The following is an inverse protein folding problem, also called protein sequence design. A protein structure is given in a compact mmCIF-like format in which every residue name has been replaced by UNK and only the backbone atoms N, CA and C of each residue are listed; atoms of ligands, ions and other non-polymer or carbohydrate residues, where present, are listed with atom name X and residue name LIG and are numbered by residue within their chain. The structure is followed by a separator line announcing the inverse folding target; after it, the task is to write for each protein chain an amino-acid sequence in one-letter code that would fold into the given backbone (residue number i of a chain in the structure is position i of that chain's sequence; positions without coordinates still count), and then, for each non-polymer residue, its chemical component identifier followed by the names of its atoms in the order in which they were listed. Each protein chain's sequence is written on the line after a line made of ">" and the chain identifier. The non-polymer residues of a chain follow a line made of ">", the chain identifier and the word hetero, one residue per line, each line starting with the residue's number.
data_IF_727999774937
#
_entry.id   IF_727999774937
#
_cell.length_a   1.000
_cell.length_b   1.000
_cell.length_c   1.000
_cell.angle_alpha   90.00
_cell.angle_beta   90.00
_cell.angle_gamma   90.00
#
_symmetry.space_group_name_H-M   'P 1'
#
loop_
_entity.id
_entity.type
_entity.pdbx_description
1 polymer ?
#
# COMPACT_ATOMS: atom_id res chain seq x y z
N UNK A 1 29.91 2.38 -9.26
CA UNK A 1 30.69 1.76 -10.69
C UNK A 1 29.36 1.92 -12.04
N UNK A 2 29.89 1.95 -12.95
CA UNK A 2 29.13 2.02 -14.46
C UNK A 2 28.62 1.02 -14.42
N UNK A 3 27.27 0.76 -14.92
CA UNK A 3 26.94 -0.41 -15.26
C UNK A 3 27.09 -0.88 -16.78
N UNK A 4 27.58 -2.36 -16.82
CA UNK A 4 28.08 -2.82 -17.58
C UNK A 4 26.87 -2.80 -18.78
N UNK A 5 26.89 -2.77 -20.25
CA UNK A 5 25.89 -3.60 -20.90
C UNK A 5 25.19 -4.54 -21.06
N UNK A 6 26.15 -5.50 -20.46
CA UNK A 6 25.11 -6.84 -20.08
C UNK A 6 23.68 -6.81 -18.94
N UNK A 7 24.78 -5.60 -18.13
CA UNK A 7 23.71 -6.08 -16.84
C UNK A 7 22.13 -4.76 -17.53
N UNK A 8 22.80 -4.69 -17.89
CA UNK A 8 21.73 -2.70 -18.58
C UNK A 8 20.66 -3.53 -19.02
N UNK A 9 21.21 -4.76 -20.15
CA UNK A 9 20.14 -5.71 -21.14
C UNK A 9 19.35 -6.51 -20.80
N UNK A 10 20.15 -6.76 -19.01
CA UNK A 10 18.93 -7.70 -17.96
C UNK A 10 18.27 -6.84 -17.42
N UNK A 11 18.91 -5.93 -17.10
CA UNK A 11 17.41 -5.06 -16.12
C UNK A 11 16.48 -4.43 -16.70
N UNK A 12 16.47 -4.13 -18.58
CA UNK A 12 15.50 -3.88 -19.58
C UNK A 12 14.77 -5.03 -19.87
N UNK A 13 14.95 -6.32 -19.60
CA UNK A 13 14.25 -7.73 -20.38
C UNK A 13 13.67 -8.05 -18.70
N UNK A 14 13.87 -7.59 -17.53
CA UNK A 14 13.24 -7.70 -16.15
C UNK A 14 12.61 -6.86 -16.45
N UNK A 15 12.53 -5.79 -16.49
CA UNK A 15 11.21 -4.42 -16.21
C UNK A 15 10.74 -5.27 -17.69
N UNK A 16 10.78 -5.12 -19.27
CA UNK A 16 9.64 -5.76 -19.73
C UNK A 16 8.50 -7.24 -19.53
N UNK A 17 9.68 -7.64 -18.47
CA UNK A 17 9.17 -9.26 -18.03
C UNK A 17 7.80 -8.56 -17.01
N UNK A 18 7.69 -7.64 -16.16
CA UNK A 18 7.09 -7.00 -14.99
C UNK A 18 5.88 -6.55 -15.97
N UNK A 19 6.55 -5.36 -16.80
CA UNK A 19 5.53 -5.06 -17.70
C UNK A 19 4.78 -5.64 -18.76
N UNK A 20 4.86 -6.37 -19.23
CA UNK A 20 3.91 -7.29 -19.71
C UNK A 20 3.17 -8.47 -18.58
N UNK A 21 3.66 -8.77 -17.68
CA UNK A 21 2.91 -9.14 -16.59
C UNK A 21 1.87 -8.86 -16.06
N UNK A 22 1.86 -7.32 -15.82
CA UNK A 22 1.16 -6.16 -15.17
C UNK A 22 -0.25 -6.03 -16.24
N UNK A 23 0.15 -6.24 -17.66
CA UNK A 23 -0.58 -6.11 -18.91
C UNK A 23 -1.56 -7.50 -18.73
N UNK A 24 -0.79 -8.79 -18.28
CA UNK A 24 -1.88 -10.13 -18.14
C UNK A 24 -2.33 -9.87 -16.87
N UNK A 25 -1.71 -9.73 -16.25
CA UNK A 25 -2.98 -8.89 -14.98
C UNK A 25 -4.43 -8.55 -15.02
N UNK A 26 -4.08 -7.20 -15.65
CA UNK A 26 -5.37 -6.26 -16.27
C UNK A 26 -6.14 -6.94 -16.63
N UNK A 27 -5.61 -7.64 -17.57
CA UNK A 27 -6.43 -8.62 -18.87
C UNK A 27 -6.86 -9.82 -18.35
N UNK A 28 -6.26 -10.78 -17.54
CA UNK A 28 -6.38 -11.95 -17.51
C UNK A 28 -6.67 -12.53 -16.04
N UNK A 29 -6.40 -11.49 -14.96
CA UNK A 29 -5.99 -11.58 -13.75
C UNK A 29 -4.75 -13.09 -13.15
N UNK A 30 -4.65 -12.43 -11.84
CA UNK A 30 -3.53 -13.35 -11.23
C UNK A 30 -3.66 -14.60 -11.43
N UNK A 31 -4.77 -15.39 -11.49
CA UNK A 31 -4.63 -16.89 -11.84
C UNK A 31 -4.42 -17.13 -12.74
N UNK A 32 -4.50 -16.22 -14.14
CA UNK A 32 -4.47 -17.06 -15.27
C UNK A 32 -2.37 -16.43 -16.07
N UNK A 33 -1.86 -15.82 -14.85
CA UNK A 33 -0.59 -15.31 -14.82
C UNK A 33 0.04 -16.52 -15.56
N UNK A 34 0.95 -16.23 -16.93
CA UNK A 34 1.69 -17.76 -17.61
C UNK A 34 3.20 -16.69 -17.67
N UNK A 35 4.20 -17.53 -17.91
CA UNK A 35 5.72 -17.30 -17.99
C UNK A 35 5.73 -17.88 -19.70
N UNK A 36 4.87 -19.00 -20.00
CA UNK A 36 4.76 -18.92 -21.19
C UNK A 36 3.90 -17.94 -22.43
N UNK A 37 2.91 -16.97 -21.69
CA UNK A 37 2.28 -16.20 -22.21
C UNK A 37 3.14 -14.72 -22.52
N UNK A 38 3.97 -14.59 -20.99
CA UNK A 38 5.14 -13.39 -21.11
C UNK A 38 5.94 -13.69 -22.32
N UNK A 39 6.23 -14.64 -21.94
CA UNK A 39 7.42 -15.62 -22.98
C UNK A 39 7.56 -15.42 -24.83
N UNK A 40 5.88 -15.11 -25.00
CA UNK A 40 5.52 -15.47 -26.53
C UNK A 40 4.99 -13.94 -27.15
N UNK A 41 4.60 -12.84 -25.78
CA UNK A 41 5.14 -11.60 -25.97
C UNK A 41 6.23 -11.16 -26.09
N UNK A 42 7.29 -11.29 -25.30
CA UNK A 42 8.65 -10.61 -25.23
C UNK A 42 8.74 -11.18 -26.70
N UNK A 43 8.95 -12.15 -27.69
CA UNK A 43 9.26 -12.47 -28.96
C UNK A 43 10.58 -13.16 -28.55
N UNK A 44 10.32 -14.27 -27.30
CA UNK A 44 11.47 -15.24 -26.83
C UNK A 44 10.87 -16.92 -26.54
N UNK A 45 11.91 -17.45 -26.87
CA UNK A 45 11.41 -18.91 -26.67
C UNK A 45 11.07 -18.71 -24.86
N UNK A 46 10.07 -19.94 -24.46
CA UNK A 46 10.11 -19.91 -22.87
C UNK A 46 11.53 -20.11 -22.16
N UNK A 47 12.05 -21.03 -22.87
CA UNK A 47 13.13 -21.20 -21.42
C UNK A 47 14.19 -20.59 -21.42
N UNK A 48 14.20 -19.45 -22.31
CA UNK A 48 14.80 -18.10 -22.14
C UNK A 48 14.21 -17.40 -21.59
N UNK A 49 12.96 -17.25 -20.71
CA UNK A 49 12.69 -16.09 -19.42
C UNK A 49 12.50 -17.22 -18.64
N UNK A 50 12.45 -18.06 -18.14
CA UNK A 50 13.08 -18.98 -16.91
C UNK A 50 14.17 -18.49 -16.80
N UNK A 51 15.27 -18.47 -17.10
CA UNK A 51 16.18 -17.72 -16.87
C UNK A 51 16.08 -16.52 -16.23
N UNK A 52 15.17 -15.68 -15.73
CA UNK A 52 15.06 -14.69 -15.44
C UNK A 52 14.11 -14.79 -14.19
N UNK A 53 13.01 -15.52 -14.66
CA UNK A 53 12.24 -15.66 -13.80
C UNK A 53 11.80 -17.38 -13.72
N UNK A 54 11.85 -17.89 -12.59
CA UNK A 54 11.97 -19.22 -12.31
C UNK A 54 10.30 -19.84 -12.57
N UNK A 55 9.37 -19.14 -12.36
CA UNK A 55 7.84 -19.85 -11.37
C UNK A 55 6.83 -18.47 -11.78
N UNK A 56 5.82 -19.15 -11.94
CA UNK A 56 4.69 -18.52 -11.48
C UNK A 56 5.03 -17.27 -10.41
N UNK A 57 5.23 -18.28 -9.09
CA UNK A 57 5.20 -17.36 -8.39
C UNK A 57 5.70 -16.13 -8.02
N UNK A 58 7.17 -16.79 -8.59
CA UNK A 58 8.37 -15.75 -8.94
C UNK A 58 7.53 -14.40 -9.41
N UNK A 59 6.87 -14.64 -10.48
CA UNK A 59 6.53 -13.58 -11.16
C UNK A 59 5.33 -12.83 -10.36
N UNK A 60 4.62 -13.36 -9.82
CA UNK A 60 3.85 -12.81 -8.75
C UNK A 60 4.25 -12.04 -7.60
N UNK A 61 5.48 -12.47 -7.03
CA UNK A 61 6.14 -11.61 -6.32
C UNK A 61 6.55 -10.51 -6.90
N UNK A 62 7.33 -10.78 -7.91
CA UNK A 62 7.68 -9.29 -8.44
C UNK A 62 6.72 -8.20 -8.89
N UNK A 63 5.59 -8.88 -9.05
CA UNK A 63 4.41 -8.01 -9.33
C UNK A 63 3.98 -7.14 -7.75
N UNK A 64 3.82 -7.48 -6.84
CA UNK A 64 3.41 -7.90 -5.62
C UNK A 64 4.70 -6.73 -5.30
N UNK A 65 6.45 -7.06 -4.99
CA UNK A 65 7.07 -6.11 -5.05
C UNK A 65 7.24 -4.88 -5.70
N UNK A 66 6.78 -4.66 -7.14
CA UNK A 66 6.29 -4.16 -7.60
C UNK A 66 5.40 -2.78 -7.68
N UNK A 67 3.91 -3.33 -6.90
CA UNK A 67 3.21 -3.11 -7.11
C UNK A 67 3.27 -2.23 -5.49
N UNK A 68 3.92 -2.50 -4.50
CA UNK A 68 3.95 -2.07 -3.34
C UNK A 68 5.14 -0.52 -3.56
N UNK A 69 6.03 -0.93 -4.15
CA UNK A 69 6.98 0.14 -4.53
C UNK A 69 7.03 0.89 -5.50
N UNK A 70 6.02 0.72 -6.08
CA UNK A 70 4.76 1.80 -7.08
C UNK A 70 3.97 2.56 -6.24
N UNK A 71 3.86 2.30 -5.39
CA UNK A 71 2.68 3.29 -4.57
C UNK A 71 3.51 3.54 -3.49
N UNK A 72 4.13 3.08 -2.55
CA UNK A 72 5.03 3.91 -2.03
C UNK A 72 5.74 4.95 -2.78
N UNK A 73 6.31 5.16 -3.31
CA UNK A 73 7.19 6.12 -4.15
C UNK A 73 6.45 6.76 -4.74
N UNK A 74 4.85 6.30 -4.99
CA UNK A 74 3.91 7.50 -5.31
C UNK A 74 3.11 8.36 -3.97
N UNK A 75 3.35 7.54 -2.95
CA UNK A 75 2.86 8.68 -1.54
C UNK A 75 4.28 9.47 -1.47
N UNK A 76 5.58 8.88 -1.28
CA UNK A 76 6.67 9.43 -0.73
C UNK A 76 6.59 10.42 -1.48
N UNK A 77 6.75 10.58 -2.61
CA UNK A 77 6.36 11.59 -4.06
C UNK A 77 5.54 12.59 -3.21
N UNK A 78 4.23 12.63 -3.16
CA UNK A 78 3.33 13.55 -2.83
C UNK A 78 3.53 13.89 -1.32
N UNK A 79 3.99 13.25 -0.55
CA UNK A 79 4.27 13.88 0.86
C UNK A 79 5.38 14.48 0.73
N UNK A 80 6.62 14.53 -0.18
CA UNK A 80 7.85 15.85 -0.18
C UNK A 80 6.91 17.22 -0.19
N UNK A 81 5.82 17.23 -1.33
CA UNK A 81 5.10 18.15 -1.47
C UNK A 81 4.30 18.94 -0.66
N UNK A 82 3.78 18.06 0.35
CA UNK A 82 2.40 18.13 1.15
C UNK A 82 3.12 19.30 1.93
N UNK A 83 2.20 20.46 2.34
CA UNK A 83 2.35 21.16 3.42
C UNK A 83 2.54 20.78 4.74
N UNK A 84 3.14 21.17 5.79
CA UNK A 84 3.87 20.80 6.91
C UNK A 84 3.17 20.75 8.28
N UNK A 85 1.99 19.96 7.82
CA UNK A 85 0.70 19.92 8.61
C UNK A 85 0.06 18.37 8.58
N UNK A 86 0.17 17.85 9.96
CA UNK A 86 -0.03 16.30 10.11
C UNK A 86 -1.55 15.93 9.36
N UNK A 87 -2.26 16.37 9.84
CA UNK A 87 -4.28 16.40 9.13
C UNK A 87 -4.07 16.23 7.54
N UNK A 88 -2.98 17.17 7.07
CA UNK A 88 -3.38 17.94 5.49
C UNK A 88 -2.37 16.47 4.93
N UNK A 89 -1.07 16.30 5.29
CA UNK A 89 -0.49 14.90 5.16
C UNK A 89 -1.14 13.57 4.95
N UNK A 90 -1.39 13.64 6.20
CA UNK A 90 -3.16 12.51 6.10
C UNK A 90 -3.92 12.48 5.10
N UNK A 91 -3.85 13.59 4.85
CA UNK A 91 -5.03 13.41 3.32
C UNK A 91 -4.27 13.51 2.48
N UNK A 92 -3.48 14.04 2.26
CA UNK A 92 -2.70 13.89 0.93
C UNK A 92 -2.29 12.28 0.50
N UNK A 93 -1.31 11.57 1.69
CA UNK A 93 -1.54 10.06 1.53
C UNK A 93 -3.12 9.66 1.05
N UNK A 94 -3.78 9.66 1.48
CA UNK A 94 -4.86 9.00 1.77
C UNK A 94 -5.38 9.19 0.06
N UNK A 95 -5.57 10.55 -0.51
CA UNK A 95 -6.05 10.82 -1.49
C UNK A 95 -4.81 10.19 -2.72
N UNK A 96 -3.86 9.86 -2.43
CA UNK A 96 -2.94 9.46 -3.45
C UNK A 96 -3.13 8.07 -3.49
N UNK A 97 -3.10 7.24 -2.11
CA UNK A 97 -3.55 5.76 -2.21
C UNK A 97 -4.91 5.85 -3.00
N UNK A 98 -6.06 6.32 -3.08
CA UNK A 98 -7.52 6.39 -3.90
C UNK A 98 -6.81 6.81 -5.30
N UNK A 99 -6.28 7.38 -5.51
CA UNK A 99 -5.94 7.98 -7.04
C UNK A 99 -4.99 6.52 -7.38
N UNK A 100 -4.31 6.07 -6.99
CA UNK A 100 -3.24 5.30 -7.52
C UNK A 100 -3.88 3.72 -7.50
N UNK A 101 -4.89 3.21 -6.66
CA UNK A 101 -5.85 2.22 -6.99
C UNK A 101 -7.05 2.80 -7.78
N UNK A 102 -7.61 4.20 -8.03
CA UNK A 102 -8.45 3.73 -9.72
C UNK A 102 -7.38 3.83 -10.82
N UNK A 103 -6.25 4.33 -10.22
CA UNK A 103 -5.53 4.39 -11.67
C UNK A 103 -4.87 3.02 -12.58
N UNK A 104 -4.85 2.15 -11.03
CA UNK A 104 -4.54 0.56 -11.43
C UNK A 104 -5.07 -0.21 -10.73
N UNK A 105 -6.39 -0.96 -10.55
CA UNK A 105 -7.07 -1.44 -9.86
C UNK A 105 -6.81 -2.87 -10.23
N UNK A 106 -6.33 -3.34 -11.19
CA UNK A 106 -5.89 -4.28 -10.85
C UNK A 106 -4.21 -5.30 -9.94
N UNK A 107 -3.60 -4.02 -10.14
CA UNK A 107 -2.57 -4.16 -8.94
C UNK A 107 -2.84 -3.62 -7.55
N UNK A 108 -3.59 -2.73 -7.63
CA UNK A 108 -4.60 -2.71 -6.13
C UNK A 108 -4.94 -4.16 -5.57
N UNK A 109 -5.91 -4.87 -6.90
CA UNK A 109 -6.27 -6.45 -6.28
C UNK A 109 -5.14 -7.18 -6.26
N UNK A 110 -4.33 -7.28 -6.59
CA UNK A 110 -3.21 -8.12 -6.12
C UNK A 110 -2.48 -7.69 -4.46
N UNK A 111 -2.61 -6.47 -4.43
CA UNK A 111 -1.98 -6.12 -3.31
C UNK A 111 -3.31 -6.58 -2.45
N UNK A 112 -3.96 -6.12 -1.99
CA UNK A 112 -5.45 -5.51 -1.08
C UNK A 112 -6.54 -6.41 -1.31
N UNK A 113 -7.11 -7.03 -2.44
CA UNK A 113 -7.97 -8.04 -2.93
C UNK A 113 -7.74 -9.44 -2.67
N UNK A 114 -8.23 -10.48 -3.14
CA UNK A 114 -8.68 -11.48 -2.92
C UNK A 114 -7.35 -12.07 -2.62
N UNK A 115 -7.00 -12.81 -2.02
CA UNK A 115 -5.69 -13.69 -1.91
C UNK A 115 -5.75 -14.62 -3.22
N UNK A 116 -4.51 -15.04 -3.86
CA UNK A 116 -3.85 -15.77 -4.94
C UNK A 116 -4.28 -16.80 -4.56
N UNK A 117 -4.68 -17.89 -4.79
CA UNK A 117 -5.02 -19.54 -4.47
C UNK A 117 -3.49 -20.12 -5.02
N UNK A 118 -2.86 -21.17 -3.53
CA UNK A 118 -2.09 -21.26 -3.84
C UNK A 118 -0.63 -20.35 -3.89
N UNK A 119 -0.23 -19.43 -3.44
CA UNK A 119 0.81 -18.55 -3.23
C UNK A 119 0.98 -17.61 -2.60
N UNK A 120 1.71 -18.04 -1.57
CA UNK A 120 2.24 -17.51 -0.58
C UNK A 120 3.42 -16.27 -0.48
N UNK A 121 3.33 -15.28 -0.66
CA UNK A 121 4.38 -13.59 -0.72
C UNK A 121 5.57 -14.23 -0.08
N UNK A 122 6.57 -14.15 -0.12
CA UNK A 122 8.19 -14.19 0.58
C UNK A 122 8.01 -12.88 1.07
N UNK A 123 7.79 -12.93 2.68
CA UNK A 123 7.91 -12.13 3.29
C UNK A 123 9.10 -11.03 3.08
N UNK A 124 10.51 -11.71 3.19
CA UNK A 124 11.99 -11.14 2.83
C UNK A 124 11.69 -10.06 2.05
N UNK A 125 10.91 -10.40 1.04
CA UNK A 125 11.02 -9.79 -0.26
C UNK A 125 9.65 -8.20 -0.29
N UNK A 126 8.62 -9.11 0.39
CA UNK A 126 7.55 -8.29 -0.10
C UNK A 126 7.53 -7.16 1.26
N UNK A 127 7.90 -7.69 2.48
CA UNK A 127 7.62 -6.64 3.83
C UNK A 127 7.96 -5.49 3.80
N UNK A 128 9.07 -5.32 3.37
CA UNK A 128 10.00 -3.63 3.21
C UNK A 128 8.96 -3.04 1.95
N UNK A 129 8.87 -3.10 1.00
CA UNK A 129 7.80 -2.40 0.34
C UNK A 129 6.78 -2.31 0.77
N UNK A 130 5.71 -3.45 0.95
CA UNK A 130 4.82 -3.43 1.80
C UNK A 130 4.32 -2.62 2.85
N UNK A 131 4.75 -2.25 3.71
CA UNK A 131 4.80 -1.77 5.03
C UNK A 131 5.33 0.07 4.58
N UNK A 132 5.94 0.65 3.66
CA UNK A 132 5.91 2.20 3.21
C UNK A 132 5.12 2.72 3.49
N UNK A 133 3.82 2.70 3.30
CA UNK A 133 2.34 3.44 3.30
C UNK A 133 1.67 3.40 5.33
N UNK A 134 2.01 2.17 5.43
CA UNK A 134 1.35 2.83 6.99
C UNK A 134 2.50 3.03 7.45
N UNK A 135 4.04 2.96 7.50
CA UNK A 135 5.02 3.35 8.17
C UNK A 135 4.88 5.17 7.75
N UNK A 136 4.48 5.65 6.83
CA UNK A 136 4.11 7.08 6.95
C UNK A 136 2.97 7.53 7.23
N UNK A 137 2.00 6.50 7.33
CA UNK A 137 0.91 6.88 8.18
C UNK A 137 1.45 7.09 9.54
N UNK A 138 1.75 6.05 10.47
CA UNK A 138 2.32 6.21 11.52
C UNK A 138 3.00 7.20 11.74
N UNK A 139 4.16 8.16 11.05
CA UNK A 139 4.83 8.56 11.21
C UNK A 139 3.65 9.95 11.47
N UNK A 140 3.01 10.50 10.36
CA UNK A 140 2.64 11.34 10.58
C UNK A 140 1.32 11.66 11.66
N UNK A 141 0.93 10.28 12.61
CA UNK A 141 0.20 10.17 13.68
C UNK A 141 1.39 10.64 14.80
N UNK A 142 2.30 10.14 14.72
CA UNK A 142 3.62 10.49 15.46
C UNK A 142 3.85 12.10 15.88
N UNK A 143 3.94 12.53 14.75
CA UNK A 143 4.49 13.62 14.74
C UNK A 143 3.44 15.02 15.49
N UNK A 144 2.26 14.28 14.91
CA UNK A 144 0.60 15.05 15.13
C UNK A 144 0.52 14.80 16.85
N UNK A 145 1.57 13.95 17.83
CA UNK A 145 1.34 13.75 18.95
C UNK A 145 2.07 14.96 19.55
N UNK A 146 3.52 14.40 18.93
CA UNK A 146 4.66 15.65 19.25
C UNK A 146 4.09 16.73 19.22
N UNK A 147 3.52 17.47 18.25
CA UNK A 147 3.32 18.97 18.41
C UNK A 147 2.11 19.15 19.02
N UNK A 148 1.54 18.18 19.95
CA UNK A 148 0.15 18.18 21.25
C UNK A 148 -1.21 18.65 20.09
N UNK A 149 -1.19 18.10 18.67
CA UNK A 149 -2.44 18.59 17.84
C UNK A 149 -3.39 17.55 18.04
N UNK A 150 -3.22 16.30 19.00
CA UNK A 150 -4.14 15.01 19.62
C UNK A 150 -4.69 15.01 20.41
N UNK A 151 -6.34 15.19 20.38
CA UNK A 151 -6.77 14.80 22.49
C UNK A 151 -7.15 13.30 22.10
N UNK A 152 -6.36 12.85 23.75
CA UNK A 152 -6.58 11.99 24.08
C UNK A 152 -7.69 11.43 24.38
N UNK A 153 -8.08 10.11 24.21
CA UNK A 153 -9.40 9.25 24.67
C UNK A 153 -9.64 9.83 26.29
N UNK A 154 -10.71 10.60 26.25
CA UNK A 154 -11.36 10.31 27.47
C UNK A 154 -11.60 8.66 28.22
N UNK A 155 -11.41 8.57 29.38
CA UNK A 155 -11.15 7.20 29.65
C UNK A 155 -10.48 6.13 29.15
N UNK A 156 -9.04 6.09 29.26
CA UNK A 156 -7.99 4.88 28.61
C UNK A 156 -8.96 3.23 29.17
N UNK A 157 -9.10 3.05 28.22
CA UNK A 157 -9.36 0.92 28.79
C UNK A 157 -8.02 0.58 28.45
N UNK A 158 -7.46 0.20 29.71
CA UNK A 158 -6.03 -0.66 29.55
C UNK A 158 -6.55 -2.25 28.81
N UNK A 159 -5.16 -1.69 27.51
CA UNK A 159 -5.06 -2.60 26.84
C UNK A 159 -4.42 -4.22 27.30
N UNK A 160 -4.70 -5.04 26.95
CA UNK A 160 -4.21 -6.59 27.22
C UNK A 160 -2.65 -6.64 27.41
N UNK A 161 -2.02 -7.04 28.20
CA UNK A 161 -0.44 -7.16 28.19
C UNK A 161 0.37 -7.92 27.04
N UNK A 162 -0.30 -8.80 26.41
CA UNK A 162 -0.13 -9.48 24.98
C UNK A 162 0.01 -8.14 23.96
N UNK A 163 -1.06 -7.04 23.89
CA UNK A 163 -1.44 -6.38 23.23
C UNK A 163 -0.52 -4.88 23.20
N UNK A 164 0.24 -4.72 24.88
CA UNK A 164 0.98 -3.64 24.35
C UNK A 164 2.31 -4.26 24.09
N UNK A 165 2.85 -5.32 24.84
CA UNK A 165 3.77 -6.24 23.39
C UNK A 165 3.85 -6.06 22.26
N UNK A 166 2.71 -6.36 21.76
CA UNK A 166 2.72 -6.02 20.31
C UNK A 166 2.90 -4.71 19.76
N UNK A 167 2.46 -3.89 20.32
CA UNK A 167 3.21 -2.38 20.13
C UNK A 167 4.28 -2.42 20.47
N UNK A 168 4.58 -2.55 21.65
CA UNK A 168 6.33 -2.19 21.67
C UNK A 168 6.90 -2.83 20.83
N UNK A 169 6.88 -3.65 19.99
CA UNK A 169 7.44 -4.72 19.11
C UNK A 169 7.44 -3.57 17.90
N UNK A 170 6.41 -2.90 17.64
CA UNK A 170 5.93 -2.03 16.70
C UNK A 170 6.60 -0.92 16.61
N UNK A 171 6.43 -0.66 18.13
CA UNK A 171 7.06 1.08 18.10
C UNK A 171 8.59 1.28 18.22
N UNK A 172 9.54 -0.03 18.39
CA UNK A 172 10.87 -0.42 18.22
C UNK A 172 10.87 -0.25 17.01
N UNK A 173 10.24 -1.19 15.93
CA UNK A 173 10.46 -1.43 14.56
C UNK A 173 10.28 0.02 13.58
N UNK A 174 9.12 1.18 13.91
CA UNK A 174 9.08 2.10 13.24
C UNK A 174 9.95 3.34 14.02
N UNK A 175 10.74 2.93 15.43
CA UNK A 175 11.24 4.22 15.94
C UNK A 175 10.11 5.37 16.53
N UNK A 176 9.13 5.09 17.00
CA UNK A 176 8.25 5.44 17.55
C UNK A 176 7.83 5.91 19.04
N UNK A 177 8.33 6.73 19.59
CA UNK A 177 7.41 7.06 21.04
C UNK A 177 6.43 7.13 21.26
N UNK A 178 5.15 6.83 21.46
CA UNK A 178 3.52 6.88 20.97
C UNK A 178 3.20 6.32 22.11
N UNK A 179 2.03 6.77 22.71
CA UNK A 179 1.24 6.30 23.85
C UNK A 179 0.36 4.75 23.20
N UNK A 180 -0.18 4.22 23.81
CA UNK A 180 -1.18 2.84 23.33
C UNK A 180 -2.40 3.11 23.20
N UNK A 181 -2.76 4.78 23.04
CA UNK A 181 -4.07 4.90 22.22
C UNK A 181 -3.81 5.26 20.92
N UNK A 182 -2.67 5.83 20.90
CA UNK A 182 -2.33 6.46 19.30
C UNK A 182 -1.75 5.27 18.92
N UNK A 183 -1.41 4.43 18.83
CA UNK A 183 -0.97 3.14 18.76
C UNK A 183 -1.81 2.23 17.93
N UNK A 184 -2.97 2.00 19.03
CA UNK A 184 -4.37 1.50 18.63
C UNK A 184 -5.48 2.23 17.31
N UNK A 185 -5.05 3.64 17.59
CA UNK A 185 -6.16 4.32 16.92
C UNK A 185 -5.43 4.41 15.02
N UNK A 186 -4.21 4.58 15.64
CA UNK A 186 -3.55 3.92 14.29
C UNK A 186 -3.97 2.89 13.40
N UNK A 187 -3.60 2.14 13.99
CA UNK A 187 -4.13 0.20 13.59
C UNK A 187 -5.35 0.25 13.20
N UNK A 188 -6.69 1.37 14.04
CA UNK A 188 -8.13 0.79 13.68
C UNK A 188 -7.90 2.00 12.15
N UNK A 189 -7.36 2.87 12.27
CA UNK A 189 -7.69 3.90 10.79
C UNK A 189 -7.15 3.04 9.82
N UNK A 190 -5.87 2.67 9.71
CA UNK A 190 -4.74 1.58 8.61
C UNK A 190 -6.02 1.15 7.69
N UNK A 191 -6.71 0.02 8.89
CA UNK A 191 -8.00 -0.96 7.58
C UNK A 191 -9.25 -0.27 7.18
N UNK A 192 -9.15 0.77 8.26
CA UNK A 192 -10.73 1.38 7.66
C UNK A 192 -10.47 2.60 6.39
N UNK A 193 -9.28 2.90 6.03
CA UNK A 193 -8.78 3.64 5.04
C UNK A 193 -8.57 2.61 3.95
N UNK A 194 -8.07 1.91 3.99
CA UNK A 194 -8.07 0.51 2.63
C UNK A 194 -9.62 -0.01 2.56
N UNK A 195 -10.03 -0.43 3.38
CA UNK A 195 -11.77 -0.57 3.69
C UNK A 195 -12.50 0.53 2.54
N UNK A 196 -12.25 2.09 3.24
CA UNK A 196 -13.12 2.86 1.74
C UNK A 196 -12.72 3.08 0.51
N UNK A 197 -10.64 2.53 0.31
CA UNK A 197 -10.88 2.97 -1.17
C UNK A 197 -11.04 1.18 -1.51
N UNK A 198 -10.83 -0.01 -0.96
CA UNK A 198 -11.52 -0.79 -1.13
C UNK A 198 -13.34 -1.14 -2.03
N UNK A 199 -13.70 -0.27 -1.19
CA UNK A 199 -15.27 -0.63 -1.45
C UNK A 199 -15.48 0.61 -2.84
N UNK A 200 -14.54 1.75 -3.13
CA UNK A 200 -14.43 2.42 -4.25
C UNK A 200 -13.82 1.71 -5.10
N UNK A 201 -12.96 1.23 -5.44
CA UNK A 201 -12.25 0.71 -6.31
C UNK A 201 -12.47 -0.75 -7.04
N UNK A 202 -13.48 -1.73 -6.04
CA UNK A 202 -13.83 -2.85 -6.09
C UNK A 202 -15.60 -2.42 -6.27
N UNK A 203 -15.56 -1.47 -6.84
CA UNK A 203 -17.45 -1.03 -6.95
C UNK A 203 -18.39 -1.49 -6.11
N UNK A 204 -17.70 -1.57 -4.76
CA UNK A 204 -18.81 -2.20 -3.77
C UNK A 204 -19.94 -1.60 -3.43
N UNK A 205 -19.71 0.30 -3.15
CA UNK A 205 -20.78 0.95 -3.48
C UNK A 205 -22.01 0.95 -4.02
N UNK A 206 -21.48 0.45 -5.43
CA UNK A 206 -22.50 0.20 -6.61
C UNK A 206 -22.53 1.65 -7.54
N UNK A 207 -22.26 1.79 -8.38
CA UNK A 207 -22.01 2.50 -9.64
C UNK A 207 -23.02 3.62 -9.46
N UNK A 208 -24.16 3.85 -8.74
CA UNK A 208 -25.51 4.68 -8.94
C UNK A 208 -26.26 4.86 -7.28
N UNK A 209 -24.83 4.66 -6.39
CA UNK A 209 -25.71 4.78 -5.18
C UNK A 209 -25.11 6.08 -4.45
N UNK A 210 -23.98 6.60 -5.09
CA UNK A 210 -23.00 7.73 -4.36
C UNK A 210 -23.26 8.88 -5.93
N UNK A 211 -23.69 9.86 -5.73
CA UNK A 211 -23.85 10.55 -7.10
C UNK A 211 -22.20 12.04 -6.85
N UNK A 212 -21.41 11.44 -6.14
CA UNK A 212 -20.20 12.48 -5.75
C UNK A 212 -19.46 11.69 -4.67
N UNK A 213 -18.52 10.72 -5.40
CA UNK A 213 -17.60 9.81 -4.56
C UNK A 213 -16.28 10.44 -3.75
N UNK A 214 -15.73 11.20 -4.70
CA UNK A 214 -14.75 11.91 -4.18
C UNK A 214 -15.00 12.72 -3.11
N UNK A 215 -16.77 13.35 -2.85
CA UNK A 215 -16.86 14.33 -1.68
C UNK A 215 -17.38 13.30 -0.26
N UNK A 216 -17.81 12.33 -0.57
CA UNK A 216 -17.85 10.98 0.17
C UNK A 216 -16.68 10.58 0.81
N UNK A 217 -15.61 10.46 -0.21
CA UNK A 217 -14.32 10.23 0.53
C UNK A 217 -13.35 10.89 1.80
N UNK A 218 -13.88 12.61 1.14
CA UNK A 218 -13.08 13.48 1.72
C UNK A 218 -13.72 13.46 3.50
N UNK A 219 -15.39 13.05 3.46
CA UNK A 219 -16.09 12.61 4.92
C UNK A 219 -15.39 11.92 5.50
N UNK A 220 -14.84 10.70 4.51
CA UNK A 220 -14.73 9.53 5.59
C UNK A 220 -13.32 10.12 5.82
N UNK A 221 -12.48 10.76 5.46
CA UNK A 221 -11.25 11.19 6.15
C UNK A 221 -11.10 12.10 7.47
N UNK A 222 -12.39 13.07 7.21
CA UNK A 222 -12.40 13.68 8.51
C UNK A 222 -13.59 12.74 9.76
N UNK A 223 -13.78 12.10 9.30
CA UNK A 223 -14.11 11.12 10.45
C UNK A 223 -13.13 10.26 10.59
N UNK A 224 -11.96 9.74 10.39
CA UNK A 224 -10.87 9.00 10.12
C UNK A 224 -9.68 9.79 10.94
N UNK A 225 -9.86 11.34 11.04
CA UNK A 225 -8.89 12.05 11.30
C UNK A 225 -9.40 12.55 13.22
N UNK A 226 -10.80 12.40 13.26
CA UNK A 226 -11.24 12.33 14.14
C UNK A 226 -11.37 11.18 15.03
N UNK A 227 -11.00 10.00 14.61
CA UNK A 227 -10.71 8.37 14.99
C UNK A 227 -9.65 8.66 15.70
N UNK A 228 -8.50 9.11 14.94
CA UNK A 228 -7.26 10.13 15.62
C UNK A 228 -6.80 10.76 16.49
N UNK A 229 -7.88 11.34 16.37
CA UNK A 229 -7.85 12.59 17.55
C UNK A 229 -7.89 14.02 17.36
N UNK A 230 -7.58 14.38 16.17
CA UNK A 230 -7.30 15.66 15.55
C UNK A 230 -9.12 16.33 15.56
N UNK A 231 -8.58 17.57 16.36
CA UNK A 231 -10.22 18.58 16.10
C UNK A 231 -10.84 18.93 15.16
N UNK A 232 -12.06 18.95 15.14
CA UNK A 232 -12.94 19.30 14.00
C UNK A 232 -12.35 20.79 13.85
N UNK A 233 -12.33 20.66 12.04
CA UNK A 233 -11.71 21.62 11.44
C UNK A 233 -10.31 22.20 11.36
N UNK A 234 -9.72 21.43 11.85
CA UNK A 234 -8.02 21.40 11.54
C UNK A 234 -7.76 20.51 9.93
#
# INVERSE_FOLDING_TARGET
>A
MPTTPRTRARAQTMEDIVRIGRRHLATDGAAALSLRAVARELGVVSSAVYRYVRSRDELLTLLVVDGYTDLGDTVDAALAEAPDEPAEQFRVLARTVLSWARAEPSRYGLLFGTPVPGYDAPAEQTTAPGTRVVIAMQRIFARAYERGLLTAPAGERSVSVPLTESFDAIRDFLGLEVPDWLMLRGVTVWPALFGTVGFDVFDQYGADTFADRDELFERQLDGLLAVVGFRPGS
#
